data_IF_878043273838
#
_entry.id   IF_878043273838
#
_cell.length_a   1.000
_cell.length_b   1.000
_cell.length_c   1.000
_cell.angle_alpha   90.00
_cell.angle_beta   90.00
_cell.angle_gamma   90.00
#
_symmetry.space_group_name_H-M   'P 1'
#
loop_
_entity.id
_entity.type
_entity.pdbx_description
1 polymer ?
#
# COMPACT_ATOMS: atom_id res chain seq x y z
N UNK A 1 22.27 27.93 -28.88
CA UNK A 1 21.55 26.77 -28.86
C UNK A 1 21.66 25.49 -27.79
N UNK A 2 23.24 25.31 -27.32
CA UNK A 2 23.04 24.16 -26.26
C UNK A 2 21.85 24.15 -25.24
N UNK A 3 22.13 25.60 -25.04
CA UNK A 3 21.64 25.65 -23.22
C UNK A 3 19.64 25.62 -23.38
N UNK A 4 19.31 25.83 -24.42
CA UNK A 4 18.13 25.88 -24.99
C UNK A 4 17.49 24.04 -25.05
N UNK A 5 18.28 23.48 -25.88
CA UNK A 5 18.34 21.71 -25.89
C UNK A 5 18.27 21.07 -24.87
N UNK A 6 19.10 22.03 -23.73
CA UNK A 6 19.30 21.21 -22.58
C UNK A 6 17.91 21.41 -21.52
N UNK A 7 17.34 23.05 -21.82
CA UNK A 7 15.97 23.03 -20.73
C UNK A 7 15.24 22.45 -21.71
N UNK A 8 14.95 22.14 -23.00
CA UNK A 8 14.01 21.53 -23.61
C UNK A 8 13.77 19.71 -23.22
N UNK A 9 15.14 18.77 -23.11
CA UNK A 9 15.74 17.75 -22.43
C UNK A 9 15.05 17.74 -20.92
N UNK A 10 15.00 18.72 -20.00
CA UNK A 10 14.49 18.73 -18.87
C UNK A 10 12.98 18.93 -18.43
N UNK A 11 12.43 19.70 -19.53
CA UNK A 11 11.10 19.93 -19.72
C UNK A 11 10.83 18.84 -19.86
N UNK A 12 11.10 18.01 -21.08
CA UNK A 12 10.26 16.92 -21.78
C UNK A 12 10.44 15.49 -20.24
N UNK A 13 11.59 15.43 -19.90
CA UNK A 13 12.04 14.38 -18.54
C UNK A 13 10.77 14.67 -17.08
N UNK A 14 10.98 16.12 -17.06
CA UNK A 14 9.93 16.57 -15.72
C UNK A 14 8.19 16.57 -16.00
N UNK A 15 7.79 16.87 -17.55
CA UNK A 15 6.50 16.16 -17.81
C UNK A 15 6.26 14.83 -17.63
N UNK A 16 7.05 13.47 -17.88
CA UNK A 16 6.86 12.62 -18.10
C UNK A 16 6.88 12.32 -16.56
N UNK A 17 8.02 12.33 -15.71
CA UNK A 17 8.02 11.94 -14.09
C UNK A 17 6.73 12.38 -13.59
N UNK A 18 5.92 13.87 -13.91
CA UNK A 18 4.98 14.03 -13.73
C UNK A 18 3.85 13.04 -13.55
N UNK A 19 3.63 12.76 -15.25
CA UNK A 19 2.47 11.55 -15.33
C UNK A 19 2.59 10.60 -14.32
N UNK A 20 3.99 10.28 -14.74
CA UNK A 20 4.10 8.73 -13.89
C UNK A 20 3.93 8.73 -12.33
N UNK A 21 4.36 9.76 -11.56
CA UNK A 21 3.94 10.34 -10.42
C UNK A 21 2.33 10.45 -9.99
N UNK A 22 1.25 10.97 -11.17
CA UNK A 22 0.39 11.12 -11.36
C UNK A 22 -0.56 9.38 -11.31
N UNK A 23 -0.37 9.00 -12.25
CA UNK A 23 -0.87 7.67 -12.19
C UNK A 23 -0.32 6.84 -11.15
N UNK A 24 0.49 6.52 -10.67
CA UNK A 24 1.76 5.73 -9.77
C UNK A 24 0.28 6.44 -8.31
N UNK A 25 0.30 7.39 -8.22
CA UNK A 25 -0.61 7.87 -7.14
C UNK A 25 -1.96 7.43 -7.56
N UNK A 26 -2.74 7.13 -8.40
CA UNK A 26 -3.96 7.00 -8.92
C UNK A 26 -4.20 5.22 -8.75
N UNK A 27 -3.28 4.71 -9.11
CA UNK A 27 -3.16 3.49 -9.41
C UNK A 27 -3.08 2.72 -7.74
N UNK A 28 -2.37 3.41 -6.68
CA UNK A 28 -2.50 2.84 -5.33
C UNK A 28 -3.26 3.21 -4.35
N UNK A 29 -4.26 3.82 -5.16
CA UNK A 29 -4.97 4.09 -4.35
C UNK A 29 -6.52 3.36 -4.74
N UNK A 30 -6.33 2.74 -5.69
CA UNK A 30 -7.82 2.69 -6.43
C UNK A 30 -6.99 0.71 -5.55
N UNK A 31 -5.70 0.00 -5.83
CA UNK A 31 -5.32 -1.26 -5.51
C UNK A 31 -5.35 -1.05 -3.74
N UNK A 32 -5.18 -0.09 -3.07
CA UNK A 32 -5.01 -0.11 -1.74
C UNK A 32 -6.09 -0.31 -0.83
N UNK A 33 -7.56 0.14 -1.81
CA UNK A 33 -8.46 -0.77 -0.98
C UNK A 33 -9.04 -1.91 -1.16
N UNK A 34 -9.70 -2.74 0.05
CA UNK A 34 -10.28 -4.43 -0.35
C UNK A 34 -11.80 -4.14 -0.22
N UNK A 35 -12.47 -4.63 -1.04
CA UNK A 35 -14.01 -5.03 -1.10
C UNK A 35 -14.19 -6.57 -0.88
N UNK A 36 -15.60 -7.33 -0.97
CA UNK A 36 -15.88 -8.47 -0.78
C UNK A 36 -15.58 -8.92 -2.34
N UNK A 37 -15.38 -7.76 -3.21
CA UNK A 37 -15.56 -8.62 -4.90
C UNK A 37 -13.71 -8.74 -4.80
N UNK A 38 -13.06 -7.99 -3.90
CA UNK A 38 -11.33 -8.20 -4.62
C UNK A 38 -11.09 -9.07 -3.46
N UNK A 39 -11.78 -9.80 -2.60
CA UNK A 39 -11.18 -10.92 -1.44
C UNK A 39 -11.87 -11.86 -1.28
N UNK A 40 -11.36 -13.00 -1.24
CA UNK A 40 -11.95 -14.37 -0.92
C UNK A 40 -11.93 -14.74 0.72
N UNK A 41 -13.38 -15.59 0.81
CA UNK A 41 -13.66 -15.90 2.38
C UNK A 41 -13.31 -16.81 2.82
N UNK A 42 -12.34 -17.20 3.74
CA UNK A 42 -11.76 -18.75 3.91
C UNK A 42 -12.03 -18.86 5.95
N UNK A 43 -12.01 -19.90 6.17
CA UNK A 43 -12.26 -20.59 7.67
C UNK A 43 -10.98 -21.82 7.54
N UNK A 44 -10.47 -21.28 9.08
CA UNK A 44 -9.29 -22.51 9.21
C UNK A 44 -9.20 -22.69 10.92
N UNK A 45 -8.16 -23.67 11.29
CA UNK A 45 -8.35 -24.16 12.91
C UNK A 45 -7.02 -23.47 13.35
N UNK A 46 -6.39 -23.02 14.46
CA UNK A 46 -5.52 -22.38 14.64
C UNK A 46 -4.75 -23.56 15.10
N UNK A 47 -3.68 -23.86 15.12
CA UNK A 47 -2.50 -24.68 15.02
C UNK A 47 -1.90 -23.99 16.28
N UNK A 48 -1.38 -22.45 16.82
CA UNK A 48 -0.19 -21.93 17.73
C UNK A 48 -0.37 -20.37 16.91
N UNK A 49 -0.40 -19.24 17.44
CA UNK A 49 -0.14 -18.13 17.47
C UNK A 49 1.21 -17.87 17.74
N UNK A 50 2.08 -16.47 16.87
CA UNK A 50 3.42 -16.13 17.10
C UNK A 50 3.35 -14.63 17.00
N UNK A 51 3.57 -13.64 17.75
CA UNK A 51 3.72 -12.58 17.39
C UNK A 51 5.04 -11.86 17.50
N UNK A 52 5.45 -11.44 16.59
CA UNK A 52 6.60 -11.28 16.53
C UNK A 52 6.63 -9.45 16.65
N UNK A 53 7.76 -9.04 17.38
CA UNK A 53 7.64 -7.60 18.18
C UNK A 53 8.78 -7.15 17.71
N UNK A 54 9.11 -6.03 17.41
CA UNK A 54 10.79 -5.36 17.71
C UNK A 54 10.40 -3.58 17.52
N UNK A 55 11.33 -3.08 18.07
CA UNK A 55 11.20 -1.96 17.77
C UNK A 55 10.16 -0.79 16.50
N UNK A 56 10.86 -1.53 15.74
CA UNK A 56 10.09 -1.58 14.41
C UNK A 56 8.74 -1.64 13.87
N UNK A 57 8.52 -2.82 13.85
CA UNK A 57 7.38 -3.68 13.68
C UNK A 57 6.99 -4.91 14.55
N UNK A 58 5.61 -4.76 14.30
CA UNK A 58 4.73 -5.82 15.04
C UNK A 58 3.83 -6.89 14.16
N UNK A 59 4.36 -8.47 14.01
CA UNK A 59 3.67 -8.99 12.76
C UNK A 59 3.23 -10.42 13.83
N UNK A 60 2.12 -10.40 13.70
CA UNK A 60 1.45 -11.70 14.21
C UNK A 60 0.97 -12.55 13.17
N UNK A 61 1.36 -13.91 13.37
CA UNK A 61 1.69 -14.91 12.81
C UNK A 61 0.38 -15.83 13.73
N UNK A 62 -0.39 -16.14 12.52
CA UNK A 62 -1.69 -17.60 13.20
C UNK A 62 -1.34 -18.91 12.17
N UNK A 63 -0.59 -19.51 12.74
CA UNK A 63 -0.09 -21.13 12.09
C UNK A 63 -1.85 -21.74 12.67
N UNK A 64 -2.25 -22.79 11.46
CA UNK A 64 -3.26 -23.23 11.13
C UNK A 64 -2.80 -24.96 11.09
N UNK A 65 -3.92 -25.42 10.98
CA UNK A 65 -3.93 -26.95 11.37
C UNK A 65 -4.32 -27.97 10.03
N UNK A 66 -4.65 -26.80 9.02
CA UNK A 66 -5.11 -27.73 7.80
C UNK A 66 -3.70 -27.26 6.55
N UNK A 67 -2.65 -26.61 6.85
CA UNK A 67 -2.04 -26.36 6.18
C UNK A 67 -0.31 -25.49 6.41
N UNK A 68 0.70 -26.11 6.44
CA UNK A 68 2.21 -25.49 6.53
C UNK A 68 2.33 -23.86 6.65
N UNK A 69 0.64 -23.32 5.39
CA UNK A 69 1.34 -22.13 5.26
C UNK A 69 0.73 -21.52 6.15
N UNK A 70 0.89 -20.06 7.18
CA UNK A 70 0.51 -19.11 7.84
C UNK A 70 0.24 -18.06 7.51
N UNK A 71 -0.87 -17.26 8.36
CA UNK A 71 -1.47 -16.16 8.02
C UNK A 71 -0.91 -14.97 8.73
N UNK A 72 -0.79 -13.87 8.30
CA UNK A 72 0.00 -12.60 8.98
C UNK A 72 -0.57 -11.46 8.78
N UNK A 73 -1.23 -10.68 9.70
CA UNK A 73 -1.32 -9.81 10.08
C UNK A 73 -0.34 -8.20 9.34
N UNK A 74 -0.71 -7.60 8.37
CA UNK A 74 0.21 -6.75 8.27
C UNK A 74 0.75 -5.78 9.06
N UNK A 75 2.04 -5.43 9.35
CA UNK A 75 2.48 -4.43 10.85
C UNK A 75 2.05 -3.07 10.82
N UNK A 76 1.07 -2.45 9.46
CA UNK A 76 0.31 -1.23 9.86
C UNK A 76 -1.17 -1.61 9.98
N UNK A 77 -1.61 -3.15 10.18
CA UNK A 77 -2.87 -3.40 10.67
C UNK A 77 -2.90 -3.83 12.38
N UNK A 78 -1.03 -4.42 12.31
CA UNK A 78 -1.06 -4.91 13.79
C UNK A 78 -0.74 -3.46 14.78
N UNK A 79 -0.33 -2.08 14.74
CA UNK A 79 0.06 -1.44 14.95
C UNK A 79 -1.57 -0.63 15.58
N UNK A 80 -2.82 -0.74 14.73
CA UNK A 80 -4.14 -0.07 15.64
C UNK A 80 -5.03 -0.63 16.14
N UNK A 81 -4.59 -2.53 15.86
CA UNK A 81 -5.32 -3.55 16.50
C UNK A 81 -5.40 -3.71 17.70
N UNK A 82 -6.08 -4.57 18.76
CA UNK A 82 -6.08 -4.98 20.07
C UNK A 82 -5.54 -6.26 20.09
N UNK A 83 -3.81 -6.27 19.99
CA UNK A 83 -3.08 -7.71 19.40
C UNK A 83 -3.44 -8.69 20.82
N UNK A 84 -3.86 -8.30 22.11
CA UNK A 84 -4.65 -9.11 22.99
C UNK A 84 -5.60 -10.34 22.20
N UNK A 85 -6.23 -10.13 21.61
CA UNK A 85 -7.50 -11.00 21.09
C UNK A 85 -6.65 -11.67 19.93
N UNK A 86 -5.97 -11.46 19.53
CA UNK A 86 -5.06 -12.07 18.59
C UNK A 86 -4.28 -13.03 19.44
N UNK A 87 -3.50 -12.72 20.23
CA UNK A 87 -2.48 -13.59 20.96
C UNK A 87 -3.18 -14.69 22.07
N UNK A 88 -4.43 -14.10 22.40
CA UNK A 88 -5.47 -14.92 23.26
C UNK A 88 -6.34 -15.74 21.88
N UNK A 89 -6.00 -16.44 20.53
CA UNK A 89 -6.60 -17.10 19.72
C UNK A 89 -5.76 -18.47 20.33
N UNK A 90 -6.68 -19.62 20.46
CA UNK A 90 -6.70 -20.82 21.00
C UNK A 90 -6.37 -21.90 20.42
N UNK A 91 -5.33 -23.09 20.19
CA UNK A 91 -5.49 -23.80 19.36
C UNK A 91 -6.89 -24.92 19.36
N UNK A 92 -6.52 -25.25 18.21
CA UNK A 92 -8.44 -25.89 17.99
C UNK A 92 -9.35 -25.13 17.48
N UNK A 93 -9.52 -23.74 17.88
CA UNK A 93 -10.37 -22.68 17.28
C UNK A 93 -10.27 -22.32 16.18
N UNK A 94 -11.78 -22.22 15.61
CA UNK A 94 -12.03 -21.94 14.46
C UNK A 94 -11.56 -19.97 14.07
N UNK A 95 -11.08 -19.79 13.12
CA UNK A 95 -11.06 -18.45 12.73
C UNK A 95 -11.57 -18.00 11.27
N UNK A 96 -12.53 -17.17 10.75
CA UNK A 96 -12.42 -16.55 9.60
C UNK A 96 -11.75 -15.34 9.18
N UNK A 97 -11.45 -15.48 8.40
CA UNK A 97 -10.44 -14.08 7.22
C UNK A 97 -10.98 -14.23 6.10
N UNK A 98 -10.21 -13.20 5.33
CA UNK A 98 -10.25 -12.39 4.49
C UNK A 98 -8.75 -12.49 3.28
N UNK A 99 -8.95 -12.98 2.42
CA UNK A 99 -7.73 -12.45 1.26
C UNK A 99 -7.78 -11.80 0.25
N UNK A 100 -7.07 -11.56 -0.37
CA UNK A 100 -6.96 -10.59 -1.76
C UNK A 100 -6.93 -11.66 -2.80
N UNK A 101 -8.18 -11.50 -3.91
CA UNK A 101 -8.50 -12.43 -4.56
C UNK A 101 -6.70 -13.05 -5.13
N UNK A 102 -6.26 -12.69 -5.74
CA UNK A 102 -4.68 -12.54 -6.64
C UNK A 102 -3.88 -13.55 -5.94
N UNK A 103 -3.78 -13.58 -4.54
CA UNK A 103 -2.91 -14.10 -3.09
C UNK A 103 -3.64 -15.94 -3.10
N UNK A 104 -5.23 -15.27 -3.44
CA UNK A 104 -5.54 -16.82 -2.78
C UNK A 104 -5.53 -17.77 -3.98
N UNK A 105 -5.46 -17.54 -4.87
CA UNK A 105 -4.64 -18.63 -6.13
C UNK A 105 -3.68 -18.86 -5.86
N UNK A 106 -2.87 -18.45 -5.19
CA UNK A 106 -1.47 -19.06 -4.73
C UNK A 106 -1.25 -19.87 -3.10
N UNK A 107 -2.01 -19.98 -2.66
CA UNK A 107 -2.17 -20.32 -1.29
C UNK A 107 -1.68 -21.24 -0.75
N UNK A 108 -1.63 -22.63 -2.17
CA UNK A 108 -0.71 -23.57 -1.93
C UNK A 108 0.76 -23.90 -2.19
N UNK A 109 1.22 -22.78 -2.38
CA UNK A 109 2.57 -22.61 -3.13
C UNK A 109 3.15 -21.30 -2.32
N UNK A 110 2.66 -20.20 -1.36
CA UNK A 110 3.46 -19.51 -0.46
C UNK A 110 3.37 -20.19 0.48
N UNK A 111 4.72 -19.72 0.83
CA UNK A 111 4.78 -19.94 2.94
C UNK A 111 3.96 -19.23 3.85
N UNK A 112 3.43 -17.82 3.63
CA UNK A 112 2.58 -16.86 4.13
C UNK A 112 2.25 -15.83 3.23
N UNK A 113 0.54 -15.96 3.94
CA UNK A 113 -0.44 -15.14 3.32
C UNK A 113 -0.97 -14.36 4.08
N UNK A 114 -0.84 -12.45 3.73
CA UNK A 114 -1.69 -11.51 4.29
C UNK A 114 -2.89 -11.86 4.53
N UNK A 115 -3.81 -11.49 5.71
CA UNK A 115 -4.97 -11.25 5.63
C UNK A 115 -5.74 -9.96 5.57
N UNK A 116 -7.09 -9.94 5.16
CA UNK A 116 -7.74 -8.70 5.41
C UNK A 116 -8.47 -8.53 6.22
N UNK A 117 -9.21 -9.51 6.75
CA UNK A 117 -10.04 -9.31 7.89
C UNK A 117 -9.73 -10.44 8.96
N UNK A 118 -9.62 -10.57 10.44
CA UNK A 118 -10.39 -11.31 10.81
C UNK A 118 -11.03 -11.32 11.98
N UNK A 119 -11.64 -12.85 12.28
CA UNK A 119 -13.05 -13.18 13.40
C UNK A 119 -13.08 -14.42 13.75
N UNK A 120 -13.51 -14.17 14.97
CA UNK A 120 -13.82 -15.85 15.48
C UNK A 120 -15.34 -16.30 15.56
N UNK A 121 -16.05 -16.68 15.68
CA UNK A 121 -17.49 -17.09 15.83
C UNK A 121 -18.11 -16.26 17.01
N UNK A 122 -17.12 -15.74 17.79
CA UNK A 122 -17.78 -14.42 19.18
C UNK A 122 -17.05 -13.50 18.93
N UNK A 123 -16.50 -13.23 18.14
CA UNK A 123 -15.56 -11.75 18.00
C UNK A 123 -15.07 -11.39 16.62
N UNK A 124 -15.40 -10.19 16.11
CA UNK A 124 -14.62 -9.42 15.23
C UNK A 124 -13.42 -8.67 16.04
N UNK A 125 -12.18 -9.46 15.80
CA UNK A 125 -10.60 -8.78 15.61
C UNK A 125 -10.95 -7.86 14.89
N UNK A 126 -10.25 -7.81 13.59
CA UNK A 126 -11.05 -6.57 12.39
C UNK A 126 -11.73 -6.84 11.71
N UNK A 127 -12.27 -5.82 10.92
CA UNK A 127 -12.62 -5.88 9.55
C UNK A 127 -12.30 -5.60 8.24
N UNK A 128 -12.57 -5.80 7.33
CA UNK A 128 -12.60 -5.11 5.92
C UNK A 128 -12.25 -3.66 5.80
N UNK A 129 -13.26 -3.29 6.86
CA UNK A 129 -13.76 -1.86 6.77
C UNK A 129 -12.28 -0.93 7.69
N UNK A 130 -12.09 -1.85 8.80
CA UNK A 130 -10.69 -1.68 9.91
C UNK A 130 -9.62 -1.40 9.29
N UNK A 131 -9.13 -2.74 8.13
CA UNK A 131 -7.86 -2.77 7.09
C UNK A 131 -7.91 -1.73 6.56
N UNK A 132 -8.94 -1.60 5.92
CA UNK A 132 -8.83 0.18 4.72
C UNK A 132 -8.81 1.59 5.46
N UNK A 133 -9.39 1.05 6.41
CA UNK A 133 -9.17 2.28 7.57
C UNK A 133 -7.42 2.53 7.95
N UNK A 134 -6.83 1.53 8.13
CA UNK A 134 -6.06 1.65 8.93
C UNK A 134 -4.85 1.62 7.55
N UNK A 135 -4.74 1.40 6.43
CA UNK A 135 -4.40 1.23 5.30
C UNK A 135 -4.36 2.41 4.64
N UNK A 136 -5.72 3.19 4.56
CA UNK A 136 -5.71 4.86 4.18
C UNK A 136 -4.69 5.45 5.37
N UNK A 137 -4.79 5.66 6.53
CA UNK A 137 -4.30 6.69 7.32
C UNK A 137 -2.67 6.42 6.70
N UNK A 138 -2.27 5.10 6.74
CA UNK A 138 -0.96 5.01 6.16
C UNK A 138 -0.50 5.71 5.14
N UNK A 139 -1.66 5.24 4.19
CA UNK A 139 -1.63 5.91 2.65
C UNK A 139 -1.65 7.46 2.65
N UNK A 140 -2.19 8.08 4.09
CA UNK A 140 -2.25 9.83 4.06
C UNK A 140 -0.70 10.39 3.94
N UNK A 141 0.12 9.74 4.78
CA UNK A 141 1.38 9.98 5.29
C UNK A 141 2.62 10.18 3.62
N UNK A 142 1.98 9.36 2.84
CA UNK A 142 2.95 8.60 1.77
C UNK A 142 2.15 9.97 0.73
N UNK A 143 1.30 9.87 0.91
CA UNK A 143 -0.12 11.17 -0.13
C UNK A 143 0.74 12.17 0.12
N UNK A 144 1.10 12.88 1.45
CA UNK A 144 1.71 14.03 1.48
C UNK A 144 2.95 14.30 1.01
N UNK A 145 3.64 13.41 0.95
CA UNK A 145 5.03 13.38 0.13
C UNK A 145 4.83 13.14 -1.30
N UNK A 146 4.15 12.31 -2.00
CA UNK A 146 3.73 12.12 -3.24
C UNK A 146 3.36 13.78 -3.67
N UNK A 147 2.51 14.00 -3.15
CA UNK A 147 2.12 15.67 -3.34
C UNK A 147 2.93 16.69 -3.48
N UNK A 148 3.95 16.52 -2.36
CA UNK A 148 4.79 17.51 -2.00
C UNK A 148 6.22 17.71 -3.46
N UNK A 149 6.18 16.25 -4.36
CA UNK A 149 6.75 16.02 -4.80
C UNK A 149 6.47 16.38 -6.19
N UNK A 150 5.00 15.88 -6.50
CA UNK A 150 4.04 16.70 -7.90
C UNK A 150 4.30 18.64 -7.71
N UNK A 151 4.03 18.47 -6.62
CA UNK A 151 4.12 20.57 -7.00
C UNK A 151 5.64 20.93 -6.97
N UNK A 152 6.60 20.14 -6.38
CA UNK A 152 8.24 20.33 -6.79
C UNK A 152 8.46 20.64 -8.31
N UNK A 153 7.88 19.26 -8.70
CA UNK A 153 8.05 18.91 -9.90
C UNK A 153 7.48 20.07 -11.50
N UNK A 154 6.22 20.16 -10.68
CA UNK A 154 5.42 21.40 -11.58
C UNK A 154 5.84 22.64 -11.21
N UNK A 155 6.47 23.14 -10.37
CA UNK A 155 7.45 24.16 -10.41
C UNK A 155 8.40 24.04 -11.00
N UNK A 156 9.32 22.75 -11.32
CA UNK A 156 9.98 22.80 -12.22
C UNK A 156 9.66 22.86 -13.80
N UNK A 157 8.67 22.98 -14.09
CA UNK A 157 8.36 22.76 -15.65
C UNK A 157 7.48 24.22 -15.78
N UNK A 158 7.12 24.76 -14.55
CA UNK A 158 6.76 25.92 -14.93
C UNK A 158 7.67 27.01 -15.06
N UNK A 159 8.84 26.64 -14.59
CA UNK A 159 10.18 27.75 -14.55
C UNK A 159 10.95 27.53 -15.39
N UNK A 160 11.25 26.21 -15.84
CA UNK A 160 12.07 25.68 -17.30
C UNK A 160 10.91 26.56 -18.69
N UNK A 161 9.96 26.20 -18.55
CA UNK A 161 8.87 27.01 -19.95
C UNK A 161 9.37 28.52 -19.53
N UNK A 162 9.00 29.17 -18.39
CA UNK A 162 9.21 30.78 -18.47
C UNK A 162 10.54 30.98 -18.59
N UNK A 163 11.64 30.06 -18.41
CA UNK A 163 12.71 30.41 -18.92
C UNK A 163 12.86 30.25 -20.62
N UNK A 164 12.43 29.61 -20.99
CA UNK A 164 12.75 29.12 -22.23
C UNK A 164 11.54 29.82 -23.09
N UNK A 165 10.27 30.23 -22.45
CA UNK A 165 10.01 31.72 -23.16
C UNK A 165 10.46 32.93 -23.34
N UNK A 166 11.19 33.22 -21.92
CA UNK A 166 11.60 34.93 -22.17
C UNK A 166 13.14 34.61 -23.06
N UNK A 167 13.62 33.40 -23.09
CA UNK A 167 14.94 33.46 -23.98
C UNK A 167 14.14 33.23 -25.39
N UNK A 168 13.41 32.91 -26.14
CA UNK A 168 12.62 32.92 -27.17
C UNK A 168 12.59 34.70 -27.26
N UNK A 169 11.66 35.38 -26.32
CA UNK A 169 11.42 36.42 -27.08
C UNK A 169 12.66 37.65 -26.63
N UNK A 170 13.69 36.88 -26.20
CA UNK A 170 14.83 38.08 -26.43
C UNK A 170 15.57 37.95 -27.30
N UNK A 171 15.10 36.94 -28.68
CA UNK A 171 15.86 37.04 -29.95
C UNK A 171 15.58 37.96 -30.85
N UNK A 172 16.64 38.47 -31.02
CA UNK A 172 15.78 39.77 -32.49
C UNK A 172 15.26 39.27 -33.43
N UNK A 173 14.15 39.40 -34.28
CA UNK A 173 13.35 38.78 -35.34
C UNK A 173 14.31 39.26 -36.18
N UNK A 174 15.18 38.76 -36.75
CA UNK A 174 15.70 38.58 -38.43
C UNK A 174 14.46 38.46 -39.87
#
# INVERSE_FOLDING_TARGET
>A
MRSYKGKSVILAVSVITLIMLILATAFFEESGRQSEETTTAFSATVKYVVVNETEESIYPQIHINEAETYFMIRSSVSKQIDLDKVRNLQPGQKIYFTIENYKAEQLDKVRFVDITSLRTDTQVIYSLDDYNSYFNKMAQSRRTTTYTLITLNFAVIVLTFLSMKKQRGQKPKL
#
